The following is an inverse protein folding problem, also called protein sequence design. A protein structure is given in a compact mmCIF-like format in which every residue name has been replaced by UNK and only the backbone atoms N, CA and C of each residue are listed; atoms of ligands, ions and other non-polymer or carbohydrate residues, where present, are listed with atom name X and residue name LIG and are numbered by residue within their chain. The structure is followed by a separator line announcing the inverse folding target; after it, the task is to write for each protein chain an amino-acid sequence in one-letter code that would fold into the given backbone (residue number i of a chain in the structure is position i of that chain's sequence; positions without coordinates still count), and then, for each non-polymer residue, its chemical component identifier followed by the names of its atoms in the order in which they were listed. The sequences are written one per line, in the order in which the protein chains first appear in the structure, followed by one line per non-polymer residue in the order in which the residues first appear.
data_IF_480444422949
#
_entry.id   IF_480444422949
#
_cell.length_a   1.000
_cell.length_b   1.000
_cell.length_c   1.000
_cell.angle_alpha   90.00
_cell.angle_beta   90.00
_cell.angle_gamma   90.00
#
_symmetry.space_group_name_H-M   'P 1'
#
loop_
_entity.id
_entity.type
_entity.pdbx_description
1 polymer ?
#
# COMPACT_ATOMS: atom_id res chain seq x y z
N UNK A 1 10.65 -66.35 61.27
CA UNK A 1 10.89 -64.72 62.08
C UNK A 1 10.55 -63.55 60.61
N UNK A 2 9.12 -63.15 60.49
CA UNK A 2 8.52 -62.53 59.49
C UNK A 2 8.99 -60.83 60.01
N UNK A 3 9.49 -60.35 59.25
CA UNK A 3 9.54 -58.93 59.74
C UNK A 3 8.48 -58.54 58.69
N UNK A 4 7.77 -57.15 58.98
CA UNK A 4 6.37 -56.50 59.15
C UNK A 4 7.00 -55.38 58.54
N UNK A 5 6.33 -54.93 57.53
CA UNK A 5 6.91 -53.45 57.45
C UNK A 5 6.04 -52.51 57.41
N UNK A 6 5.69 -51.65 58.13
CA UNK A 6 4.67 -50.53 58.47
C UNK A 6 5.01 -49.75 57.23
N UNK A 7 3.95 -49.28 56.30
CA UNK A 7 3.96 -48.02 55.93
C UNK A 7 3.09 -47.52 56.23
N UNK A 8 3.95 -45.70 56.67
CA UNK A 8 3.47 -45.25 57.23
C UNK A 8 2.57 -44.14 55.57
N UNK A 9 1.01 -44.34 56.05
CA UNK A 9 0.46 -43.06 54.49
C UNK A 9 0.84 -41.80 55.37
N UNK A 10 1.80 -40.57 54.36
CA UNK A 10 1.97 -39.14 54.68
C UNK A 10 0.00 -39.19 53.92
N UNK A 11 -0.89 -38.81 54.43
CA UNK A 11 -2.05 -37.40 53.35
C UNK A 11 -1.31 -36.54 53.77
N UNK A 12 -1.36 -35.56 52.30
CA UNK A 12 -0.98 -34.77 51.92
C UNK A 12 -2.18 -33.60 51.44
N UNK A 13 -2.71 -32.60 52.22
CA UNK A 13 -3.98 -31.99 52.03
C UNK A 13 -3.92 -31.63 50.94
N UNK A 14 -4.53 -31.46 49.84
CA UNK A 14 -4.76 -30.66 48.79
C UNK A 14 -5.43 -29.77 48.91
N UNK A 15 -4.38 -28.52 49.13
CA UNK A 15 -5.53 -27.10 49.20
C UNK A 15 -5.40 -26.75 47.37
N UNK A 16 -6.82 -26.58 47.26
CA UNK A 16 -7.08 -25.75 46.25
C UNK A 16 -7.53 -24.62 46.34
N UNK A 17 -6.62 -23.72 45.95
CA UNK A 17 -6.61 -22.21 45.82
C UNK A 17 -7.47 -22.15 44.62
N UNK A 18 -8.77 -22.12 45.60
CA UNK A 18 -9.79 -20.85 44.24
C UNK A 18 -9.16 -19.60 43.88
N UNK A 19 -8.17 -19.88 42.77
CA UNK A 19 -7.73 -17.85 42.39
C UNK A 19 -9.30 -17.18 41.98
N UNK A 20 -9.79 -16.70 42.87
CA UNK A 20 -11.41 -16.17 42.18
C UNK A 20 -10.28 -14.57 40.98
N UNK A 21 -10.34 -15.30 40.09
CA UNK A 21 -10.07 -14.19 38.61
C UNK A 21 -10.97 -13.03 38.84
N UNK A 22 -10.61 -12.35 39.18
CA UNK A 22 -11.78 -10.92 39.16
C UNK A 22 -11.53 -11.04 37.97
N UNK A 23 -12.79 -10.67 36.76
CA UNK A 23 -13.74 -10.46 36.10
C UNK A 23 -12.80 -9.09 35.62
N UNK A 24 -12.14 -8.64 35.60
CA UNK A 24 -11.74 -6.59 35.01
C UNK A 24 -12.64 -6.85 33.92
N UNK A 25 -13.94 -5.98 33.67
CA UNK A 25 -14.33 -5.64 33.10
C UNK A 25 -13.71 -5.07 31.95
N UNK A 26 -13.45 -5.28 30.67
CA UNK A 26 -12.56 -4.26 30.00
C UNK A 26 -13.72 -3.11 29.78
N UNK A 27 -13.67 -1.77 30.39
CA UNK A 27 -14.56 -0.98 29.90
C UNK A 27 -14.35 -0.18 28.63
N UNK A 28 -14.58 -1.07 27.54
CA UNK A 28 -14.86 -0.56 25.80
C UNK A 28 -15.37 0.77 26.09
N UNK A 29 -14.71 1.64 26.28
CA UNK A 29 -15.19 3.03 25.99
C UNK A 29 -15.57 3.15 24.68
N UNK A 30 -16.61 3.38 24.41
CA UNK A 30 -17.22 3.77 23.05
C UNK A 30 -16.55 5.39 23.03
N UNK A 31 -15.62 4.83 21.88
CA UNK A 31 -15.58 6.73 21.19
C UNK A 31 -16.55 7.82 21.16
N UNK A 32 -15.77 8.79 21.96
CA UNK A 32 -17.06 9.85 21.66
C UNK A 32 -17.53 10.54 20.42
N UNK A 33 -18.53 10.59 19.98
CA UNK A 33 -19.20 11.13 18.80
C UNK A 33 -18.07 12.15 18.09
N UNK A 34 -17.40 13.03 19.00
CA UNK A 34 -16.18 13.89 18.34
C UNK A 34 -15.20 12.70 17.90
N UNK A 35 -14.85 11.69 17.94
CA UNK A 35 -14.42 11.24 17.82
C UNK A 35 -14.16 10.17 16.48
N UNK A 36 -15.72 10.37 16.37
CA UNK A 36 -16.11 9.76 14.81
C UNK A 36 -16.42 10.89 13.67
N UNK A 37 -16.55 12.22 14.38
CA UNK A 37 -16.87 13.48 13.34
C UNK A 37 -15.24 13.86 13.06
N UNK A 38 -13.98 13.23 13.96
CA UNK A 38 -12.81 13.63 13.61
C UNK A 38 -12.71 12.74 12.31
N UNK A 39 -12.90 11.36 12.58
CA UNK A 39 -12.69 10.69 11.49
C UNK A 39 -13.14 10.85 9.98
N UNK A 40 -14.85 10.99 10.02
CA UNK A 40 -15.24 11.31 9.23
C UNK A 40 -14.04 12.81 8.35
N UNK A 41 -14.50 13.96 9.20
CA UNK A 41 -13.78 14.75 8.63
C UNK A 41 -12.23 14.60 7.81
N UNK A 42 -11.44 13.74 8.10
CA UNK A 42 -9.93 13.05 7.93
C UNK A 42 -10.49 12.43 6.35
N UNK A 43 -11.26 11.78 6.81
CA UNK A 43 -11.83 10.88 5.58
C UNK A 43 -11.67 11.62 4.33
N UNK A 44 -12.28 13.57 4.15
CA UNK A 44 -12.61 14.13 3.45
C UNK A 44 -11.06 14.83 2.58
N UNK A 45 -9.61 14.62 3.48
CA UNK A 45 -8.51 14.58 2.77
C UNK A 45 -8.30 13.80 1.69
N UNK A 46 -9.04 12.53 1.85
CA UNK A 46 -8.82 11.43 0.95
C UNK A 46 -10.01 11.99 -0.42
N UNK A 47 -10.60 12.73 -0.47
CA UNK A 47 -11.84 12.47 -1.53
C UNK A 47 -11.28 12.87 -2.90
N UNK A 48 -11.35 12.12 -4.30
CA UNK A 48 -11.05 12.17 -5.24
C UNK A 48 -10.60 13.20 -5.60
N UNK A 49 -9.50 13.67 -6.14
CA UNK A 49 -8.92 14.74 -6.96
C UNK A 49 -7.67 14.80 -7.68
N UNK A 50 -7.59 15.66 -8.43
CA UNK A 50 -6.37 16.16 -9.18
C UNK A 50 -5.96 17.59 -9.10
N UNK A 51 -4.83 17.51 -8.18
CA UNK A 51 -4.15 19.01 -8.31
C UNK A 51 -3.12 19.05 -9.11
N UNK A 52 -2.98 20.63 -9.88
CA UNK A 52 -1.99 20.88 -10.70
C UNK A 52 -0.93 21.85 -10.22
N UNK A 53 0.39 21.52 -10.32
CA UNK A 53 1.33 22.65 -9.71
C UNK A 53 2.02 23.11 -11.46
N UNK A 54 1.86 23.79 -11.61
CA UNK A 54 3.25 24.50 -12.82
C UNK A 54 4.15 25.02 -12.42
N UNK A 55 5.29 24.57 -12.89
CA UNK A 55 6.66 24.82 -12.87
C UNK A 55 6.95 25.14 -14.14
N UNK A 56 8.43 25.93 -14.33
CA UNK A 56 8.72 25.98 -15.84
C UNK A 56 9.07 25.28 -16.62
N UNK A 57 9.32 24.30 -16.25
CA UNK A 57 9.42 23.16 -17.33
C UNK A 57 8.48 22.35 -17.83
N UNK A 58 7.04 22.39 -17.10
CA UNK A 58 5.75 22.19 -17.21
C UNK A 58 5.01 21.70 -16.37
N UNK A 59 4.06 21.12 -16.06
CA UNK A 59 3.02 20.42 -15.53
C UNK A 59 3.37 19.55 -14.38
N UNK A 60 3.12 19.48 -13.48
CA UNK A 60 3.31 18.50 -12.59
C UNK A 60 1.24 17.57 -11.66
N UNK A 61 0.82 16.34 -11.92
CA UNK A 61 -0.39 16.38 -11.79
C UNK A 61 -0.11 15.36 -11.05
N UNK A 62 -0.80 15.71 -9.73
CA UNK A 62 -0.97 14.71 -8.52
C UNK A 62 -2.47 14.16 -8.36
N UNK A 63 -2.67 12.96 -8.65
CA UNK A 63 -4.24 12.12 -8.57
C UNK A 63 -4.24 11.79 -7.11
N UNK A 64 -5.33 12.07 -6.57
CA UNK A 64 -5.19 12.31 -4.75
C UNK A 64 -6.53 11.28 -4.39
N UNK A 65 -6.44 10.54 -3.42
CA UNK A 65 -8.05 9.60 -3.32
C UNK A 65 -8.46 8.45 -4.00
N UNK A 66 -7.80 7.91 -4.99
CA UNK A 66 -7.78 7.17 -6.02
C UNK A 66 -7.49 5.45 -5.04
N UNK A 67 -6.34 5.11 -4.43
CA UNK A 67 -6.20 4.27 -3.55
C UNK A 67 -5.48 4.87 -2.36
N UNK A 68 -4.41 3.91 -1.62
CA UNK A 68 -3.29 4.73 -0.61
C UNK A 68 -2.81 5.63 -0.66
N UNK A 69 -1.67 5.20 -1.88
CA UNK A 69 -0.53 5.75 -2.62
C UNK A 69 -1.05 7.06 -3.73
N UNK A 70 -0.63 7.87 -4.09
CA UNK A 70 -1.07 8.72 -5.34
C UNK A 70 -0.34 8.39 -5.82
N UNK A 71 -0.87 8.90 -7.12
CA UNK A 71 0.13 8.37 -8.85
C UNK A 71 0.12 9.80 -9.06
N UNK A 72 1.35 10.07 -9.58
CA UNK A 72 2.14 11.28 -10.28
C UNK A 72 2.27 11.26 -11.91
N UNK A 73 1.83 12.67 -12.64
CA UNK A 73 1.84 12.49 -13.91
C UNK A 73 2.86 13.78 -14.20
N UNK A 74 3.98 13.50 -14.77
CA UNK A 74 4.73 15.06 -14.97
C UNK A 74 4.81 15.10 -16.70
N UNK A 75 4.27 15.94 -16.88
CA UNK A 75 4.16 16.62 -18.53
C UNK A 75 5.79 16.48 -18.83
N UNK A 76 6.00 15.66 -20.10
CA UNK A 76 7.34 16.07 -20.82
C UNK A 76 6.77 16.92 -22.24
N UNK A 77 7.83 17.10 -23.11
CA UNK A 77 7.50 17.87 -23.86
C UNK A 77 7.21 16.80 -25.66
N UNK A 78 6.84 15.50 -25.58
CA UNK A 78 6.43 14.86 -26.44
C UNK A 78 6.22 13.47 -25.91
N UNK A 79 5.72 13.62 -24.45
CA UNK A 79 5.44 12.33 -23.80
C UNK A 79 5.29 12.38 -22.01
N UNK A 80 4.60 11.98 -21.39
CA UNK A 80 4.92 12.03 -19.92
C UNK A 80 5.42 10.92 -19.27
N UNK A 81 5.57 11.54 -18.18
CA UNK A 81 6.25 9.95 -16.88
C UNK A 81 4.97 10.05 -15.62
N UNK A 82 4.83 9.07 -15.19
CA UNK A 82 4.24 8.15 -14.46
C UNK A 82 5.19 8.19 -13.44
N UNK A 83 4.81 8.64 -12.10
CA UNK A 83 5.76 8.32 -10.53
C UNK A 83 4.28 7.91 -10.28
N UNK A 84 4.66 6.42 -9.30
CA UNK A 84 3.68 5.44 -8.93
C UNK A 84 2.36 5.20 -9.98
N UNK A 85 2.08 3.84 -9.80
CA UNK A 85 1.24 3.67 -10.49
C UNK A 85 -0.41 3.30 -9.85
N UNK A 86 -0.61 3.01 -8.48
CA UNK A 86 -1.62 3.21 -7.55
C UNK A 86 -1.76 1.49 -7.44
N UNK A 87 -2.67 1.12 -6.56
CA UNK A 87 -2.83 -0.78 -5.90
C UNK A 87 -3.05 -1.55 -7.03
N UNK A 88 -4.03 -0.84 -8.23
CA UNK A 88 -4.37 -2.23 -8.76
C UNK A 88 -4.51 -1.43 -10.14
N UNK A 89 -4.75 -2.30 -11.19
CA UNK A 89 -4.92 -2.22 -12.63
C UNK A 89 -6.22 -1.34 -12.69
N UNK A 90 -7.63 -1.22 -12.18
CA UNK A 90 -8.63 -0.72 -12.25
C UNK A 90 -8.58 1.00 -11.81
N UNK A 91 -7.34 1.08 -10.52
CA UNK A 91 -7.35 2.26 -9.80
C UNK A 91 -6.36 3.17 -10.90
N UNK A 92 -5.57 2.37 -11.32
CA UNK A 92 -4.52 3.27 -12.66
C UNK A 92 -5.01 3.42 -13.91
N UNK A 93 -6.14 2.87 -14.44
CA UNK A 93 -7.31 3.33 -15.71
C UNK A 93 -7.77 4.32 -15.44
N UNK A 94 -8.73 4.12 -14.30
CA UNK A 94 -9.61 5.29 -13.16
C UNK A 94 -8.17 6.90 -12.95
N UNK A 95 -7.31 6.92 -12.53
CA UNK A 95 -6.32 7.97 -12.53
C UNK A 95 -5.85 8.01 -14.16
N UNK A 96 -5.66 7.49 -14.93
CA UNK A 96 -5.11 7.92 -16.19
C UNK A 96 -5.98 8.13 -17.36
N UNK A 97 -7.39 7.70 -17.26
CA UNK A 97 -8.48 8.45 -17.52
C UNK A 97 -8.52 9.83 -17.37
N UNK A 98 -8.44 10.53 -16.37
CA UNK A 98 -8.22 11.73 -15.29
C UNK A 98 -6.83 12.65 -16.36
N UNK A 99 -5.98 12.24 -16.18
CA UNK A 99 -4.45 12.66 -16.62
C UNK A 99 -4.59 12.81 -18.37
N UNK A 100 -5.00 11.70 -18.87
CA UNK A 100 -5.25 11.88 -20.58
C UNK A 100 -6.28 13.66 -20.64
N UNK A 101 -7.02 13.92 -20.00
CA UNK A 101 -7.84 14.83 -20.09
C UNK A 101 -7.04 16.21 -19.93
N UNK A 102 -5.48 15.84 -19.42
CA UNK A 102 -5.04 16.93 -18.82
C UNK A 102 -3.94 16.97 -19.80
N UNK A 103 -3.26 16.22 -20.20
CA UNK A 103 -2.64 15.44 -21.74
C UNK A 103 -2.56 14.26 -21.88
N UNK A 104 -2.50 14.67 -23.52
CA UNK A 104 -3.09 13.22 -24.30
C UNK A 104 -1.49 12.52 -24.97
N UNK A 105 -0.36 13.55 -24.32
CA UNK A 105 0.94 12.44 -25.20
C UNK A 105 1.07 10.99 -24.38
N UNK A 106 2.09 10.60 -25.15
CA UNK A 106 2.41 9.01 -25.13
C UNK A 106 2.70 8.95 -23.12
N UNK A 107 2.51 7.77 -22.50
CA UNK A 107 3.50 7.21 -21.40
C UNK A 107 5.00 7.00 -21.86
N UNK A 108 5.70 8.04 -21.86
CA UNK A 108 6.95 7.53 -21.51
C UNK A 108 7.97 6.82 -20.64
N UNK A 109 7.81 6.60 -19.40
CA UNK A 109 8.55 6.29 -18.31
C UNK A 109 7.55 6.07 -17.35
N UNK A 110 7.77 5.32 -16.55
CA UNK A 110 7.19 4.85 -15.75
C UNK A 110 8.28 5.07 -14.08
N UNK A 111 7.74 5.62 -13.12
CA UNK A 111 8.92 5.09 -12.11
C UNK A 111 8.42 4.96 -10.72
N UNK A 112 9.01 3.86 -10.13
CA UNK A 112 8.80 3.41 -8.95
C UNK A 112 9.59 4.08 -7.75
N UNK A 113 8.94 4.06 -6.57
CA UNK A 113 9.04 5.42 -5.70
C UNK A 113 10.01 4.14 -5.16
N UNK A 114 9.37 2.56 -4.86
CA UNK A 114 9.48 1.84 -3.93
C UNK A 114 8.89 0.73 -3.78
N UNK A 115 9.22 -0.64 -3.75
CA UNK A 115 8.54 -1.82 -3.84
C UNK A 115 7.27 -2.11 -2.74
N UNK A 116 6.39 -1.43 -2.56
CA UNK A 116 4.85 -1.41 -2.04
C UNK A 116 4.06 -1.95 -3.33
N UNK A 117 2.75 -2.51 -3.13
CA UNK A 117 2.13 -3.03 -3.58
C UNK A 117 1.38 -1.42 -4.29
N UNK A 118 1.00 -0.43 -3.44
CA UNK A 118 -0.12 0.51 -3.78
C UNK A 118 0.55 1.31 -4.23
N UNK A 119 1.85 1.66 -4.82
CA UNK A 119 2.44 2.10 -5.97
C UNK A 119 3.35 1.46 -7.38
N UNK A 120 2.55 0.16 -7.40
CA UNK A 120 3.44 -0.72 -8.67
C UNK A 120 2.16 -1.84 -9.22
N UNK A 121 1.45 -2.06 -8.41
CA UNK A 121 0.16 -2.53 -8.61
C UNK A 121 -0.49 -2.40 -10.00
N UNK A 122 -0.63 -1.26 -10.41
CA UNK A 122 -1.18 -0.46 -11.21
C UNK A 122 -0.63 -0.59 -12.75
N UNK A 123 0.96 -0.97 -13.01
CA UNK A 123 1.85 -0.77 -14.23
C UNK A 123 1.56 -1.75 -15.06
N UNK A 124 0.45 -2.57 -14.64
CA UNK A 124 -0.06 -3.84 -16.19
C UNK A 124 -0.78 -3.17 -17.58
N UNK A 125 -1.82 -1.98 -16.39
CA UNK A 125 -2.57 -1.48 -17.07
C UNK A 125 -1.96 -0.15 -18.45
N UNK A 126 -1.16 0.34 -17.94
CA UNK A 126 0.05 1.28 -18.68
C UNK A 126 0.79 0.72 -20.08
N UNK A 127 1.03 -0.49 -19.51
CA UNK A 127 1.60 -1.74 -21.21
C UNK A 127 0.39 -2.07 -22.14
N UNK A 128 -0.73 -1.65 -21.77
CA UNK A 128 -1.39 -2.26 -22.74
C UNK A 128 -2.26 -0.79 -23.30
N UNK A 129 -2.54 0.39 -22.89
CA UNK A 129 -2.86 1.06 -23.40
C UNK A 129 -2.05 1.68 -25.06
N UNK A 130 -0.96 1.42 -25.17
CA UNK A 130 -0.27 1.88 -26.07
C UNK A 130 0.73 0.82 -27.05
N UNK A 131 1.23 1.21 -28.30
CA UNK A 131 1.95 0.27 -28.35
C UNK A 131 3.28 0.02 -27.80
N UNK A 132 3.98 1.46 -28.02
CA UNK A 132 5.78 1.69 -27.70
C UNK A 132 4.97 1.19 -25.85
N UNK A 133 5.52 0.67 -25.46
CA UNK A 133 5.81 0.55 -24.14
C UNK A 133 6.78 0.76 -23.09
N UNK A 134 5.87 2.02 -22.02
CA UNK A 134 6.85 2.62 -21.19
C UNK A 134 8.15 1.98 -20.73
N UNK A 135 9.37 2.49 -20.31
CA UNK A 135 10.41 2.55 -19.83
C UNK A 135 9.65 2.06 -18.32
N UNK A 136 9.94 1.08 -17.60
CA UNK A 136 10.33 0.80 -16.19
C UNK A 136 11.02 1.12 -15.57
N UNK A 137 10.82 2.43 -14.40
CA UNK A 137 12.78 2.04 -13.59
C UNK A 137 12.18 2.44 -12.57
N UNK A 138 13.01 1.79 -11.69
CA UNK A 138 13.28 1.33 -10.07
C UNK A 138 14.57 1.13 -9.49
N UNK A 139 14.97 1.26 -8.03
CA UNK A 139 15.98 0.17 -7.87
C UNK A 139 16.06 -0.81 -7.85
N UNK A 140 17.72 -1.56 -8.17
CA UNK A 140 18.07 -3.13 -8.47
C UNK A 140 16.93 -3.59 -7.36
N UNK A 141 16.98 -3.30 -6.19
CA UNK A 141 16.23 -4.24 -5.50
C UNK A 141 15.01 -4.62 -5.35
N UNK A 142 14.21 -3.20 -5.85
CA UNK A 142 12.56 -3.06 -6.32
C UNK A 142 11.96 -4.59 -6.47
N UNK A 143 12.43 -5.13 -7.53
CA UNK A 143 12.07 -6.67 -8.25
C UNK A 143 12.13 -7.50 -7.01
N UNK A 144 13.13 -8.10 -6.58
CA UNK A 144 13.57 -8.59 -5.46
C UNK A 144 12.48 -8.56 -4.42
N UNK A 145 12.47 -7.49 -3.56
CA UNK A 145 11.52 -7.09 -2.68
C UNK A 145 9.95 -7.78 -3.21
N UNK A 146 9.72 -7.05 -4.57
CA UNK A 146 8.33 -7.74 -4.91
C UNK A 146 8.20 -8.91 -4.68
N UNK A 147 9.19 -10.02 -5.95
CA UNK A 147 8.66 -11.04 -5.73
C UNK A 147 8.69 -11.99 -4.32
N UNK A 148 9.48 -11.69 -3.06
CA UNK A 148 9.19 -12.10 -1.58
C UNK A 148 7.34 -11.85 -1.63
N UNK A 149 7.31 -10.86 -1.65
CA UNK A 149 5.64 -9.95 -1.46
C UNK A 149 5.05 -10.76 -1.79
N UNK A 150 4.87 -11.36 -3.48
CA UNK A 150 3.73 -11.51 -4.07
C UNK A 150 4.14 -13.38 -4.08
N UNK A 151 5.43 -13.81 -3.46
CA UNK A 151 5.65 -15.12 -3.45
C UNK A 151 5.55 -15.70 -1.69
N UNK A 152 6.54 -15.91 -1.49
CA UNK A 152 7.36 -16.73 -0.24
C UNK A 152 6.47 -15.96 0.45
N UNK A 153 6.02 -14.67 1.06
CA UNK A 153 5.42 -14.04 2.37
C UNK A 153 4.02 -13.97 1.78
N UNK A 154 3.38 -13.70 0.93
CA UNK A 154 2.45 -13.54 0.23
C UNK A 154 0.99 -13.82 1.48
N UNK A 155 0.85 -15.40 1.79
CA UNK A 155 0.61 -15.85 2.68
C UNK A 155 0.21 -14.71 4.36
N UNK A 156 1.15 -14.32 4.72
CA UNK A 156 1.71 -13.31 5.83
C UNK A 156 1.17 -12.09 5.37
N UNK A 157 1.66 -11.57 4.30
CA UNK A 157 1.31 -10.15 4.18
C UNK A 157 -0.25 -9.55 3.82
N UNK A 158 -0.85 -10.77 3.20
CA UNK A 158 -1.82 -10.75 2.99
C UNK A 158 -3.31 -11.06 4.17
N UNK A 159 -2.57 -12.05 4.87
CA UNK A 159 -3.34 -11.63 6.75
C UNK A 159 -3.09 -10.49 7.15
N UNK A 160 -2.34 -9.93 7.46
CA UNK A 160 -1.80 -8.73 7.88
C UNK A 160 -2.71 -7.75 7.37
N UNK A 161 -2.88 -7.23 5.76
CA UNK A 161 -3.50 -6.41 4.94
C UNK A 161 -4.57 -6.85 5.63
N UNK A 162 -5.33 -7.82 5.88
CA UNK A 162 -6.84 -7.68 6.06
C UNK A 162 -7.29 -7.24 7.02
N UNK A 163 -6.12 -7.86 7.83
CA UNK A 163 -6.72 -7.25 9.08
C UNK A 163 -6.11 -5.48 9.75
N UNK A 164 -5.35 -4.97 8.80
CA UNK A 164 -4.52 -3.54 8.58
C UNK A 164 -5.29 -2.77 7.80
N UNK A 165 -5.92 -2.89 6.71
CA UNK A 165 -6.51 -2.25 6.17
C UNK A 165 -8.02 -1.90 6.01
N UNK A 166 -8.53 -2.78 7.08
CA UNK A 166 -10.58 -2.56 6.99
C UNK A 166 -10.77 -3.81 6.41
N UNK A 167 -10.47 -4.91 5.43
CA UNK A 167 -10.97 -5.79 4.51
C UNK A 167 -12.17 -6.44 5.18
N UNK A 168 -12.25 -6.39 6.32
CA UNK A 168 -13.12 -7.14 6.98
C UNK A 168 -14.36 -6.33 7.83
N UNK A 169 -13.94 -4.89 7.45
CA UNK A 169 -15.17 -4.10 8.26
C UNK A 169 -16.11 -4.11 7.07
N UNK A 170 -17.64 -4.06 7.41
CA UNK A 170 -18.60 -4.08 6.42
C UNK A 170 -18.53 -2.56 5.89
N UNK A 171 -18.60 -2.30 4.36
CA UNK A 171 -19.14 -1.21 3.61
C UNK A 171 -19.21 -0.27 4.34
N UNK A 172 -20.94 -0.21 4.82
CA UNK A 172 -21.63 0.64 5.33
C UNK A 172 -20.54 1.91 6.67
N UNK A 173 -20.31 0.96 7.12
CA UNK A 173 -19.32 0.93 8.37
C UNK A 173 -17.25 1.27 8.36
N UNK A 174 -17.14 1.28 6.79
CA UNK A 174 -15.90 1.78 6.58
C UNK A 174 -15.97 3.09 5.91
N UNK A 175 -14.74 3.81 6.43
CA UNK A 175 -14.43 5.27 6.43
C UNK A 175 -13.59 5.41 5.76
N UNK A 176 -12.22 5.03 6.28
CA UNK A 176 -10.77 4.87 5.38
C UNK A 176 -10.03 3.87 6.17
N UNK A 177 -8.54 3.75 5.71
CA UNK A 177 -7.78 3.31 6.32
C UNK A 177 -6.86 3.62 7.36
N UNK A 178 -6.91 4.94 7.77
CA UNK A 178 -6.27 6.17 8.50
C UNK A 178 -4.87 6.81 7.46
N UNK A 179 -4.57 6.06 6.13
CA UNK A 179 -3.25 6.51 5.34
C UNK A 179 -3.66 6.90 4.28
N UNK A 180 -5.26 6.20 3.77
CA UNK A 180 -5.73 6.62 2.69
C UNK A 180 -7.14 6.21 2.58
N UNK A 181 -7.99 6.14 1.21
CA UNK A 181 -9.10 6.25 1.19
C UNK A 181 -9.26 4.85 0.70
N UNK A 182 -8.74 4.05 0.68
CA UNK A 182 -9.12 2.65 0.41
C UNK A 182 -7.85 1.64 -0.05
N UNK A 183 -7.93 0.15 0.16
CA UNK A 183 -7.47 -0.73 -0.33
C UNK A 183 -8.00 -1.16 -1.61
N UNK A 184 -7.83 -1.54 -2.87
CA UNK A 184 -8.69 -2.08 -3.49
C UNK A 184 -8.77 -3.23 -4.46
N UNK A 185 -7.96 -3.78 -3.53
CA UNK A 185 -6.64 -5.13 -3.92
C UNK A 185 -8.14 -6.22 -4.10
N UNK A 186 -8.65 -5.98 -3.61
CA UNK A 186 -10.14 -7.21 -3.19
C UNK A 186 -10.86 -6.98 -4.88
N UNK A 187 -10.78 -5.67 -5.54
CA UNK A 187 -12.08 -5.03 -6.47
C UNK A 187 -11.15 -5.92 -7.77
N UNK A 188 -10.08 -5.71 -7.91
CA UNK A 188 -9.27 -5.66 -9.15
C UNK A 188 -7.58 -6.67 -8.90
N UNK A 189 -7.13 -6.46 -10.15
CA UNK A 189 -5.71 -7.54 -10.66
C UNK A 189 -4.90 -6.80 -9.80
N UNK A 190 -3.98 -7.55 -8.99
CA UNK A 190 -2.54 -6.50 -9.11
C UNK A 190 -1.53 -6.66 -10.14
N UNK A 191 -1.15 -5.88 -10.66
CA UNK A 191 -0.27 -5.40 -11.85
C UNK A 191 0.47 -5.34 -12.24
N UNK A 192 1.90 -5.89 -11.18
CA UNK A 192 2.53 -5.97 -11.18
C UNK A 192 3.74 -6.07 -12.29
N UNK A 193 4.40 -4.83 -12.99
CA UNK A 193 5.27 -5.34 -14.19
C UNK A 193 7.10 -4.88 -13.58
N UNK A 194 7.79 -5.55 -14.11
CA UNK A 194 9.30 -6.12 -13.30
C UNK A 194 10.11 -4.76 -13.89
N UNK A 195 10.53 -3.92 -13.19
CA UNK A 195 11.32 -2.67 -14.32
C UNK A 195 12.14 -3.38 -15.12
N UNK A 196 12.24 -2.79 -15.91
CA UNK A 196 13.22 -3.25 -16.82
C UNK A 196 14.12 -2.09 -17.35
N UNK A 197 14.42 -0.89 -16.64
CA UNK A 197 15.89 -0.12 -16.29
C UNK A 197 15.83 0.15 -14.73
N UNK A 198 16.99 -0.19 -14.38
CA UNK A 198 17.63 -0.30 -13.05
C UNK A 198 18.73 0.31 -12.64
N UNK A 199 18.63 0.92 -11.17
CA UNK A 199 19.77 1.83 -10.65
C UNK A 199 19.80 1.76 -9.34
N UNK A 200 21.28 1.82 -8.34
CA UNK A 200 21.89 1.46 -7.22
C UNK A 200 21.98 2.57 -6.77
N UNK A 201 22.62 3.24 -6.71
CA UNK A 201 22.84 4.64 -6.10
C UNK A 201 22.66 6.03 -6.31
N UNK A 202 22.52 6.25 -7.72
CA UNK A 202 22.05 6.87 -8.50
C UNK A 202 22.04 6.99 -9.94
N UNK A 203 21.15 7.63 -10.76
CA UNK A 203 20.78 7.49 -12.02
C UNK A 203 19.98 8.73 -12.94
N UNK A 204 21.11 9.64 -13.31
CA UNK A 204 20.70 10.59 -14.27
C UNK A 204 20.23 10.67 -15.60
N UNK A 205 19.13 11.18 -16.49
CA UNK A 205 18.58 10.46 -17.58
C UNK A 205 17.61 11.71 -17.70
N UNK A 206 17.33 12.25 -19.05
CA UNK A 206 16.52 12.44 -19.82
C UNK A 206 15.65 11.47 -20.92
N UNK A 207 14.41 12.30 -20.19
CA UNK A 207 12.75 11.58 -20.71
C UNK A 207 11.99 12.60 -21.60
N UNK A 208 11.33 12.98 -23.03
CA UNK A 208 10.47 13.31 -22.74
C UNK A 208 11.04 15.35 -22.58
N UNK A 209 12.24 15.15 -22.61
CA UNK A 209 12.45 16.62 -22.87
C UNK A 209 12.73 16.90 -21.12
N UNK A 210 12.73 16.21 -20.30
CA UNK A 210 12.35 16.47 -18.16
C UNK A 210 13.96 15.29 -18.17
N UNK A 211 14.81 16.53 -17.75
CA UNK A 211 15.94 15.82 -16.72
C UNK A 211 15.64 15.34 -15.47
N UNK A 212 15.66 13.92 -14.99
CA UNK A 212 15.60 13.16 -14.07
C UNK A 212 16.77 13.10 -13.48
N UNK A 213 16.79 13.48 -12.14
CA UNK A 213 17.70 12.97 -11.35
C UNK A 213 17.09 11.82 -9.78
N UNK A 214 17.83 10.83 -10.13
CA UNK A 214 16.95 9.50 -9.09
C UNK A 214 18.33 8.93 -7.96
N UNK A 215 17.70 9.05 -7.01
CA UNK A 215 18.83 9.12 -5.77
C UNK A 215 18.16 7.93 -5.25
N UNK A 216 18.97 6.87 -4.54
CA UNK A 216 18.66 5.76 -3.48
C UNK A 216 18.62 6.19 -2.06
N UNK A 217 17.28 6.24 -1.36
CA UNK A 217 17.38 6.69 0.04
C UNK A 217 16.59 5.76 0.80
N UNK A 218 17.15 5.05 0.96
CA UNK A 218 17.13 3.88 2.14
C UNK A 218 16.40 4.70 3.31
N UNK A 219 14.90 3.75 3.67
CA UNK A 219 14.64 4.10 4.69
C UNK A 219 14.78 3.28 6.02
#
# INVERSE_FOLDING_TARGET
MSKIHRYSLILIPLFFIFSCSENKSVDIEIPLISEVEKLVNHSKEFERKVTTYETPGGKIHFAIGYGIANSIMVEGIDGNIIIDTADSVYEAEQIYKIFRKKNSNPIKAIIYTHNHGDHTFGAAFYNTIQSEKPIIIAHEDTDFYMQRILGIINPIISERSTRMFGTIIDEDDFINVGIGASLNVGKSVAGYVKPNQTFKDQLNLSIAGIDIELHHAPG
#
